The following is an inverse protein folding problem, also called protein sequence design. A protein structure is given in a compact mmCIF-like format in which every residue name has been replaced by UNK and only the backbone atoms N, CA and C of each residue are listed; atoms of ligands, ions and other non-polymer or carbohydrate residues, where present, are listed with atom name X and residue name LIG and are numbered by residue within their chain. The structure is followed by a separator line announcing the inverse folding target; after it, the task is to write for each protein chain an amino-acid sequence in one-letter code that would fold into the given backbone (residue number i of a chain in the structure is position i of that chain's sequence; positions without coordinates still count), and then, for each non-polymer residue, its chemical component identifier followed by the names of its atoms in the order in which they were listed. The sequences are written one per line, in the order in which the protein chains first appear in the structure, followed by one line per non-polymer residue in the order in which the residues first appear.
data_IF_025020334213
#
_entry.id   IF_025020334213
#
_cell.length_a   1.000
_cell.length_b   1.000
_cell.length_c   1.000
_cell.angle_alpha   90.00
_cell.angle_beta   90.00
_cell.angle_gamma   90.00
#
_symmetry.space_group_name_H-M   'P 1'
#
loop_
_entity.id
_entity.type
_entity.pdbx_description
1 polymer ?
#
# COMPACT_ATOMS: atom_id res chain seq x y z
N UNK A 1 6.35 -8.44 -11.95
CA UNK A 1 6.77 -7.20 -11.37
C UNK A 1 5.65 -5.80 -11.75
N UNK A 2 5.95 -4.91 -11.07
CA UNK A 2 4.77 -3.79 -10.80
C UNK A 2 5.78 -2.50 -11.07
N UNK A 3 5.73 -1.46 -11.49
CA UNK A 3 6.34 -0.48 -11.69
C UNK A 3 5.76 0.72 -11.79
N UNK A 4 5.24 1.61 -10.88
CA UNK A 4 4.49 2.84 -11.02
C UNK A 4 5.38 4.09 -10.78
N UNK A 5 4.75 5.11 -11.77
CA UNK A 5 5.73 6.56 -11.23
C UNK A 5 4.33 7.64 -11.97
N UNK A 6 4.38 8.46 -10.89
CA UNK A 6 3.22 9.65 -11.33
C UNK A 6 3.86 10.62 -10.75
N UNK A 7 3.59 11.93 -11.25
CA UNK A 7 3.68 12.94 -10.93
C UNK A 7 2.49 13.94 -10.74
N UNK A 8 2.17 14.64 -9.87
CA UNK A 8 1.17 14.85 -9.54
C UNK A 8 1.36 16.42 -8.67
N UNK A 9 1.09 18.05 -9.72
CA UNK A 9 1.36 19.29 -10.11
C UNK A 9 0.12 20.18 -9.16
N UNK A 10 0.35 20.63 -8.16
CA UNK A 10 -1.28 21.44 -7.87
C UNK A 10 -0.45 22.86 -8.69
N UNK A 11 -1.10 24.00 -8.78
CA UNK A 11 -0.89 25.59 -8.81
C UNK A 11 -2.26 25.31 -8.05
N UNK A 12 -1.82 26.77 -6.95
CA UNK A 12 -3.28 27.47 -6.15
C UNK A 12 -2.40 29.08 -5.91
N UNK A 13 -3.71 29.29 -6.74
CA UNK A 13 -3.57 31.05 -6.72
C UNK A 13 -4.82 32.06 -5.96
N UNK A 14 -4.21 32.37 -5.03
CA UNK A 14 -4.89 33.67 -4.36
C UNK A 14 -4.98 35.33 -5.11
N UNK A 15 -6.66 35.28 -5.47
CA UNK A 15 -6.11 36.86 -6.25
C UNK A 15 -6.63 37.65 -5.18
N UNK A 16 -6.94 39.03 -5.93
CA UNK A 16 -7.36 40.48 -5.11
C UNK A 16 -8.91 40.29 -6.37
N UNK A 17 -9.99 40.39 -5.64
CA UNK A 17 -11.55 40.42 -6.18
C UNK A 17 -11.87 41.89 -6.11
N UNK A 18 -12.02 42.60 -7.16
CA UNK A 18 -12.03 43.89 -7.10
C UNK A 18 -14.16 43.69 -6.74
N UNK A 19 -14.70 44.81 -5.92
CA UNK A 19 -15.58 44.95 -5.64
C UNK A 19 -16.09 46.63 -5.49
N UNK A 20 -17.30 46.96 -5.62
CA UNK A 20 -17.59 47.98 -5.36
C UNK A 20 -18.51 48.35 -4.39
N UNK A 21 -18.47 48.61 -3.62
CA UNK A 21 -19.48 48.97 -2.48
C UNK A 21 -20.48 50.37 -2.79
N UNK A 22 -19.90 51.57 -3.05
CA UNK A 22 -20.65 52.64 -3.74
C UNK A 22 -19.95 53.13 -5.22
N UNK A 23 -21.12 53.77 -5.89
CA UNK A 23 -20.77 54.20 -7.66
C UNK A 23 -19.54 54.46 -7.36
N UNK A 24 -18.90 54.09 -8.48
CA UNK A 24 -17.64 55.17 -8.21
C UNK A 24 -16.43 54.64 -8.03
N UNK A 25 -16.41 54.05 -7.18
CA UNK A 25 -15.20 53.41 -6.12
C UNK A 25 -15.11 51.92 -6.25
N UNK A 26 -13.87 51.37 -6.22
CA UNK A 26 -13.55 49.84 -6.57
C UNK A 26 -12.41 50.01 -5.22
N UNK A 27 -12.82 48.70 -4.88
CA UNK A 27 -11.89 48.27 -3.59
C UNK A 27 -11.67 46.85 -4.00
N UNK A 28 -10.67 46.53 -3.48
CA UNK A 28 -9.83 45.16 -3.54
C UNK A 28 -10.07 43.93 -2.27
N UNK A 29 -10.58 42.89 -2.73
CA UNK A 29 -10.45 42.10 -1.42
C UNK A 29 -9.84 40.69 -2.39
N UNK A 30 -8.77 40.66 -0.93
CA UNK A 30 -7.97 39.40 -1.51
C UNK A 30 -8.26 37.96 -0.44
N UNK A 31 -9.13 37.04 -1.56
CA UNK A 31 -9.15 35.52 -1.51
C UNK A 31 -8.26 35.07 -0.03
N UNK A 32 -8.41 34.80 1.36
CA UNK A 32 -7.34 33.97 1.77
C UNK A 32 -6.58 34.77 2.73
N UNK A 33 -5.36 35.12 2.41
CA UNK A 33 -4.42 35.26 3.20
C UNK A 33 -3.75 37.14 3.57
N UNK A 34 -5.11 37.34 2.59
CA UNK A 34 -4.57 39.10 2.89
C UNK A 34 -3.71 39.63 1.24
N UNK A 35 -3.05 38.95 0.61
CA UNK A 35 -1.96 38.93 0.16
C UNK A 35 -1.96 37.77 -1.49
N UNK A 36 -1.85 38.75 -2.42
CA UNK A 36 -2.23 38.02 -3.59
C UNK A 36 -1.04 36.59 -3.89
N UNK A 37 -1.36 36.14 -4.08
CA UNK A 37 -0.05 34.98 -3.88
C UNK A 37 -0.24 33.62 -5.05
N UNK A 38 0.97 32.98 -5.47
CA UNK A 38 1.13 32.16 -6.53
C UNK A 38 1.71 30.80 -5.42
N UNK A 39 1.26 29.56 -5.45
CA UNK A 39 1.84 28.50 -4.88
C UNK A 39 1.66 27.62 -5.72
N UNK A 40 3.14 26.41 -5.65
CA UNK A 40 3.00 25.15 -6.81
C UNK A 40 3.27 24.54 -5.80
N UNK A 41 2.79 23.24 -6.34
CA UNK A 41 3.69 22.05 -5.38
C UNK A 41 3.72 21.44 -6.36
N UNK A 42 4.52 20.12 -6.35
CA UNK A 42 4.97 19.20 -7.09
C UNK A 42 4.87 18.06 -6.39
N UNK A 43 4.34 16.85 -6.40
CA UNK A 43 4.44 15.70 -5.95
C UNK A 43 4.87 14.40 -6.79
N UNK A 44 5.98 14.06 -6.28
CA UNK A 44 6.54 12.82 -6.97
C UNK A 44 6.23 11.48 -6.21
N UNK A 45 5.80 10.72 -7.06
CA UNK A 45 5.51 8.82 -6.70
C UNK A 45 6.50 7.99 -7.05
N UNK A 46 7.33 7.16 -6.49
CA UNK A 46 7.23 6.37 -7.27
C UNK A 46 7.38 4.64 -6.46
N UNK A 47 6.79 4.14 -6.74
CA UNK A 47 6.14 2.21 -6.43
C UNK A 47 7.03 1.47 -7.39
N UNK A 48 7.14 0.70 -6.90
CA UNK A 48 7.90 -0.80 -7.55
C UNK A 48 7.88 -1.88 -6.54
N UNK A 49 7.16 -3.01 -6.87
CA UNK A 49 6.50 -4.27 -6.03
C UNK A 49 7.51 -5.53 -7.40
N UNK A 50 8.05 -6.07 -6.42
CA UNK A 50 8.44 -7.49 -7.00
C UNK A 50 7.90 -8.54 -6.20
N UNK A 51 7.00 -9.43 -7.14
CA UNK A 51 6.66 -10.79 -6.40
C UNK A 51 7.41 -11.98 -7.29
N UNK A 52 7.69 -13.08 -6.03
CA UNK A 52 8.00 -14.44 -7.24
C UNK A 52 7.68 -15.52 -6.11
N UNK A 53 6.98 -16.33 -6.52
CA UNK A 53 6.90 -17.48 -6.05
C UNK A 53 6.78 -18.86 -6.98
N UNK A 54 6.98 -20.12 -6.27
CA UNK A 54 6.52 -21.54 -6.99
C UNK A 54 6.04 -22.07 -6.08
N UNK A 55 5.62 -22.93 -6.73
CA UNK A 55 4.73 -24.07 -5.72
C UNK A 55 5.37 -25.61 -6.41
N UNK A 56 5.78 -26.92 -5.89
CA UNK A 56 5.38 -27.98 -6.00
C UNK A 56 4.40 -28.97 -5.17
N UNK A 57 4.26 -30.11 -6.27
CA UNK A 57 2.99 -31.10 -5.20
C UNK A 57 4.02 -32.00 -5.96
N UNK A 58 3.47 -33.12 -5.03
CA UNK A 58 4.17 -34.48 -5.07
C UNK A 58 3.34 -35.58 -4.25
N UNK A 59 3.09 -36.24 -5.21
CA UNK A 59 2.07 -37.46 -4.81
C UNK A 59 2.91 -38.64 -4.60
N UNK A 60 2.91 -39.40 -3.63
CA UNK A 60 3.70 -40.86 -3.70
C UNK A 60 2.54 -41.50 -2.69
N UNK A 61 2.17 -42.44 -3.17
CA UNK A 61 0.67 -43.71 -2.73
C UNK A 61 -0.18 -42.67 -2.22
N UNK A 62 -0.30 -43.26 -0.93
CA UNK A 62 -1.10 -42.69 -0.12
C UNK A 62 -1.08 -40.65 0.59
N UNK A 63 0.25 -40.36 -0.01
CA UNK A 63 0.89 -39.11 0.70
C UNK A 63 0.73 -38.07 -0.49
N UNK A 64 -0.17 -37.31 -0.57
CA UNK A 64 0.17 -35.50 -1.24
C UNK A 64 0.61 -34.95 -0.43
N UNK A 65 1.79 -33.98 -0.92
CA UNK A 65 2.66 -32.70 -0.28
C UNK A 65 2.72 -31.66 -1.35
N UNK A 66 2.26 -30.52 -1.10
CA UNK A 66 2.29 -29.12 -1.76
C UNK A 66 3.12 -28.22 -0.98
N UNK A 67 4.14 -28.05 -1.27
CA UNK A 67 4.98 -26.95 -0.66
C UNK A 67 5.24 -25.54 -1.99
N UNK A 68 4.67 -24.58 -1.28
CA UNK A 68 4.82 -22.92 -1.95
C UNK A 68 5.79 -21.99 -1.02
N UNK A 69 6.39 -21.70 -1.79
CA UNK A 69 7.61 -20.75 -1.08
C UNK A 69 7.60 -19.27 -2.09
N UNK A 70 8.03 -18.44 -1.59
CA UNK A 70 7.78 -17.13 -2.15
C UNK A 70 8.92 -15.59 -1.55
N UNK A 71 8.32 -15.14 -2.46
CA UNK A 71 9.12 -13.73 -1.92
C UNK A 71 8.95 -12.76 -2.50
N UNK A 72 8.60 -11.82 -1.60
CA UNK A 72 7.51 -10.10 -1.55
C UNK A 72 9.00 -8.92 -1.74
N UNK A 73 9.14 -8.39 -2.39
CA UNK A 73 9.44 -7.16 -1.89
C UNK A 73 8.88 -5.68 -2.96
N UNK A 74 8.72 -4.68 -1.67
CA UNK A 74 8.16 -3.76 -2.58
C UNK A 74 8.47 -2.24 -1.12
N UNK A 75 8.76 -1.32 -2.97
CA UNK A 75 9.48 0.28 -2.02
C UNK A 75 8.39 1.60 -2.86
N UNK A 76 8.00 2.61 -1.74
CA UNK A 76 7.26 2.91 -1.90
C UNK A 76 8.59 4.44 -1.29
N UNK A 77 8.51 5.62 -2.96
CA UNK A 77 9.06 7.02 -2.30
C UNK A 77 8.47 8.19 -2.74
N UNK A 78 7.97 9.26 -1.68
CA UNK A 78 7.27 10.48 -2.48
C UNK A 78 7.96 11.46 -2.07
N UNK A 79 8.12 12.06 -2.82
CA UNK A 79 9.07 13.77 -2.54
C UNK A 79 8.10 14.77 -3.01
N UNK A 80 8.20 15.56 -2.33
CA UNK A 80 7.50 16.99 -2.81
C UNK A 80 8.08 17.96 -2.37
N UNK A 81 7.41 19.38 -3.46
CA UNK A 81 8.39 20.73 -3.36
C UNK A 81 7.55 21.34 -3.43
N UNK A 82 7.33 22.31 -2.39
CA UNK A 82 6.59 23.45 -2.41
C UNK A 82 6.96 25.03 -2.53
N UNK A 83 6.65 25.88 -3.34
CA UNK A 83 6.73 26.80 -3.07
C UNK A 83 5.78 28.07 -3.27
N UNK A 84 6.09 28.86 -2.70
CA UNK A 84 4.79 30.18 -2.76
C UNK A 84 5.34 31.49 -2.76
N UNK A 85 5.20 32.42 -3.30
CA UNK A 85 5.72 33.55 -3.24
C UNK A 85 4.31 34.68 -3.54
N UNK A 86 4.64 36.15 -2.82
CA UNK A 86 3.41 36.98 -2.93
C UNK A 86 3.55 37.65 -3.81
N UNK A 87 2.95 39.06 -3.95
CA UNK A 87 3.27 40.10 -4.67
C UNK A 87 2.85 39.54 -6.24
N UNK A 88 2.19 38.99 -6.73
CA UNK A 88 1.80 39.15 -8.29
C UNK A 88 1.61 39.98 -9.12
N UNK A 89 2.10 40.12 -9.63
CA UNK A 89 2.17 41.88 -10.80
C UNK A 89 1.08 41.79 -11.62
N UNK A 90 0.44 40.17 -11.87
CA UNK A 90 -0.95 40.14 -12.67
C UNK A 90 -1.54 38.76 -12.04
N UNK A 91 -2.73 38.56 -12.40
CA UNK A 91 -3.56 38.11 -11.86
C UNK A 91 -4.24 36.87 -13.20
N UNK A 92 -3.20 37.52 -13.98
CA UNK A 92 -3.69 36.40 -15.75
C UNK A 92 -2.08 35.76 -15.69
N UNK A 93 -1.55 36.10 -15.04
CA UNK A 93 0.01 35.32 -15.38
C UNK A 93 0.73 34.64 -14.33
N UNK A 94 0.63 32.74 -14.74
CA UNK A 94 1.29 32.08 -13.37
C UNK A 94 2.95 32.05 -13.60
N UNK A 95 3.07 32.93 -13.05
CA UNK A 95 4.94 32.42 -13.32
C UNK A 95 5.18 32.73 -11.42
N UNK A 96 6.29 32.30 -11.21
CA UNK A 96 7.09 32.91 -9.73
C UNK A 96 7.80 33.75 -9.95
N UNK A 97 8.32 33.92 -10.93
CA UNK A 97 9.22 34.95 -11.22
C UNK A 97 9.04 36.36 -11.82
N UNK A 98 7.85 36.19 -11.92
CA UNK A 98 6.95 37.55 -12.12
C UNK A 98 6.06 38.07 -10.33
N UNK A 99 6.02 37.14 -9.59
CA UNK A 99 5.59 37.84 -8.09
C UNK A 99 6.86 38.36 -7.45
N UNK A 100 6.77 39.88 -7.48
CA UNK A 100 7.85 40.87 -6.84
C UNK A 100 7.93 40.89 -5.10
N UNK A 101 6.47 40.31 -4.85
CA UNK A 101 6.82 40.54 -3.11
C UNK A 101 8.03 39.76 -2.46
N UNK A 102 8.76 40.23 -1.37
CA UNK A 102 9.58 39.59 -0.47
C UNK A 102 9.21 38.55 0.14
N UNK A 103 7.98 38.19 0.69
CA UNK A 103 7.46 37.31 1.07
C UNK A 103 7.69 35.87 0.13
N UNK A 104 8.92 34.83 0.30
CA UNK A 104 9.33 33.66 -0.89
C UNK A 104 8.64 32.75 0.32
N UNK A 105 8.03 31.36 0.30
CA UNK A 105 8.34 30.15 1.24
C UNK A 105 9.05 28.75 0.33
N UNK A 106 9.76 28.43 0.55
CA UNK A 106 9.44 27.24 0.02
C UNK A 106 10.34 25.90 1.01
N UNK A 107 9.35 24.69 0.65
CA UNK A 107 9.66 23.80 1.65
C UNK A 107 9.40 22.23 0.99
N UNK A 108 10.05 21.61 1.04
CA UNK A 108 9.99 20.07 0.63
C UNK A 108 9.78 18.97 1.85
N UNK A 109 9.69 17.84 1.21
CA UNK A 109 9.81 16.14 2.12
C UNK A 109 10.34 15.29 1.38
N UNK A 110 10.95 14.49 1.99
CA UNK A 110 10.49 13.23 1.12
C UNK A 110 10.60 12.11 2.13
N UNK A 111 9.65 11.31 1.94
CA UNK A 111 9.26 9.67 2.40
C UNK A 111 9.52 8.50 1.47
N UNK A 112 10.51 7.64 2.61
CA UNK A 112 10.65 6.44 1.76
C UNK A 112 10.31 5.01 2.51
N UNK A 113 9.95 3.84 2.45
CA UNK A 113 9.80 2.57 2.84
C UNK A 113 10.25 2.08 1.98
N UNK A 114 10.41 0.60 2.44
CA UNK A 114 11.13 -0.39 1.77
C UNK A 114 9.74 -1.43 2.53
N UNK A 115 9.40 -2.80 2.21
CA UNK A 115 8.77 -3.73 2.86
C UNK A 115 9.57 -5.14 2.16
N UNK A 116 9.78 -6.14 2.87
CA UNK A 116 9.79 -6.88 2.43
C UNK A 116 9.51 -8.18 3.03
N UNK A 117 9.18 -9.73 2.32
CA UNK A 117 8.71 -10.98 2.73
C UNK A 117 9.09 -11.94 2.34
N UNK A 118 9.25 -12.85 2.89
CA UNK A 118 9.24 -14.04 2.55
C UNK A 118 8.26 -15.47 3.27
N UNK A 119 7.70 -15.80 2.20
CA UNK A 119 6.60 -16.86 3.25
C UNK A 119 6.67 -18.08 2.56
N UNK A 120 6.34 -19.45 3.36
CA UNK A 120 6.14 -20.40 2.81
C UNK A 120 4.74 -21.38 2.99
N UNK A 121 4.17 -22.24 2.41
CA UNK A 121 3.01 -23.11 2.94
C UNK A 121 3.32 -24.10 2.32
N UNK A 122 2.93 -25.23 3.58
CA UNK A 122 3.33 -26.33 2.92
C UNK A 122 1.73 -26.82 3.49
N UNK A 123 1.30 -28.11 2.57
CA UNK A 123 -0.40 -28.87 2.60
C UNK A 123 0.01 -30.28 2.65
N UNK A 124 -0.33 -30.95 3.46
CA UNK A 124 -0.18 -32.41 3.68
C UNK A 124 -1.75 -33.46 3.80
N UNK A 125 -1.83 -33.77 2.38
CA UNK A 125 -3.02 -34.95 2.52
C UNK A 125 -2.39 -36.28 3.07
N UNK A 126 -2.86 -37.14 3.25
CA UNK A 126 -3.00 -38.75 3.54
C UNK A 126 -4.01 -39.57 3.78
N UNK A 127 -4.29 -40.69 2.74
CA UNK A 127 -5.23 -41.45 2.42
C UNK A 127 -6.66 -40.49 2.01
N UNK A 128 -6.09 -40.18 0.62
CA UNK A 128 -7.40 -38.96 -0.23
C UNK A 128 -7.55 -37.81 0.53
N UNK A 129 -6.87 -37.48 1.57
CA UNK A 129 -7.65 -36.30 2.48
C UNK A 129 -8.25 -36.22 4.02
N UNK A 130 -7.85 -37.97 4.08
CA UNK A 130 -8.66 -38.57 5.44
C UNK A 130 -7.79 -37.34 6.61
N UNK A 131 -6.36 -37.29 6.51
CA UNK A 131 -5.85 -36.75 7.70
C UNK A 131 -5.32 -35.88 6.47
N UNK A 132 -5.28 -34.03 6.86
CA UNK A 132 -4.57 -33.17 6.80
C UNK A 132 -3.84 -32.29 7.15
N UNK A 133 -2.89 -31.43 7.17
CA UNK A 133 -1.94 -31.14 8.15
C UNK A 133 -1.60 -29.83 6.93
N UNK A 134 -1.74 -28.61 7.44
CA UNK A 134 -1.31 -27.76 6.71
C UNK A 134 -0.35 -26.64 7.37
N UNK A 135 0.77 -26.05 7.17
CA UNK A 135 2.08 -25.39 7.95
C UNK A 135 1.91 -24.14 7.04
N UNK A 136 1.63 -22.47 7.54
CA UNK A 136 2.34 -21.78 6.36
C UNK A 136 3.01 -20.72 7.75
N UNK A 137 4.25 -19.81 7.11
CA UNK A 137 4.88 -18.84 7.49
C UNK A 137 5.46 -17.72 7.35
N UNK A 138 5.28 -16.87 7.51
CA UNK A 138 5.88 -15.43 6.87
C UNK A 138 6.96 -14.62 7.52
N UNK A 139 7.85 -14.36 7.09
CA UNK A 139 9.16 -13.27 7.48
C UNK A 139 9.00 -12.12 6.83
N UNK A 140 8.42 -10.92 7.34
CA UNK A 140 8.14 -9.79 6.86
C UNK A 140 9.18 -8.75 7.77
N UNK A 141 9.66 -7.84 6.69
CA UNK A 141 10.48 -6.67 7.09
C UNK A 141 9.79 -5.49 6.96
N UNK A 142 10.19 -4.50 7.59
CA UNK A 142 10.04 -3.19 7.45
C UNK A 142 10.78 -1.67 7.54
N UNK A 143 10.93 -1.29 6.88
CA UNK A 143 11.94 -0.65 7.23
C UNK A 143 11.61 0.77 7.89
N UNK A 144 10.18 0.71 8.28
CA UNK A 144 9.21 1.88 9.25
C UNK A 144 9.60 1.52 10.49
N UNK A 145 10.46 -0.01 11.10
CA UNK A 145 10.66 0.45 12.24
C UNK A 145 12.46 0.33 12.71
N UNK A 146 12.32 0.42 13.81
CA UNK A 146 13.68 0.75 14.15
C UNK A 146 14.76 -0.36 13.96
N UNK A 147 16.20 -0.13 13.78
CA UNK A 147 16.95 -1.14 13.59
C UNK A 147 16.60 -1.99 14.39
N UNK A 148 17.22 -3.44 14.55
CA UNK A 148 16.56 -4.59 15.67
C UNK A 148 15.28 -4.78 15.69
N UNK A 149 14.46 -3.92 15.25
CA UNK A 149 13.09 -4.52 15.43
C UNK A 149 12.08 -4.60 13.74
N UNK A 150 12.83 -4.32 13.00
CA UNK A 150 12.24 -4.49 11.00
C UNK A 150 11.98 -5.73 11.30
N UNK A 151 11.82 -6.73 11.69
CA UNK A 151 11.83 -8.28 10.95
C UNK A 151 10.64 -9.07 12.19
N UNK A 152 9.81 -9.82 11.65
CA UNK A 152 8.83 -10.45 12.54
C UNK A 152 8.71 -11.78 12.09
N UNK A 153 8.68 -13.04 12.15
CA UNK A 153 7.97 -14.45 12.40
C UNK A 153 6.33 -14.18 12.46
N UNK A 154 6.32 -14.94 11.63
CA UNK A 154 3.98 -15.31 11.67
C UNK A 154 4.01 -16.46 11.16
N UNK A 155 4.08 -17.28 12.16
CA UNK A 155 3.78 -18.96 12.06
C UNK A 155 2.26 -19.23 12.17
N UNK A 156 1.78 -19.87 11.59
CA UNK A 156 0.59 -20.78 11.64
C UNK A 156 0.44 -22.25 11.29
N UNK A 157 -0.21 -22.96 11.86
CA UNK A 157 -0.43 -24.60 11.47
C UNK A 157 -2.15 -24.94 11.59
N UNK A 158 -2.32 -25.63 10.75
CA UNK A 158 -3.72 -26.36 11.16
C UNK A 158 -3.95 -27.71 10.67
N UNK A 159 -4.30 -28.70 11.99
CA UNK A 159 -4.64 -30.12 11.66
C UNK A 159 -6.42 -30.48 10.98
N UNK A 160 -6.55 -31.33 10.41
CA UNK A 160 -7.60 -31.40 9.78
C UNK A 160 -7.70 -32.89 10.09
N UNK A 161 -9.36 -33.78 10.49
CA UNK A 161 -9.37 -34.99 10.39
C UNK A 161 -11.02 -35.18 9.51
N UNK A 162 -10.99 -35.91 8.82
CA UNK A 162 -11.93 -36.41 7.69
C UNK A 162 -13.06 -37.63 8.05
N UNK A 163 -13.32 -37.27 9.55
CA UNK A 163 -14.13 -38.73 10.19
C UNK A 163 -14.82 -39.44 8.73
N UNK A 164 -15.63 -38.50 8.58
CA UNK A 164 -16.21 -38.97 7.62
C UNK A 164 -15.69 -40.51 6.20
N UNK A 165 -14.08 -40.18 6.25
CA UNK A 165 -13.56 -41.37 5.41
C UNK A 165 -13.25 -42.68 6.34
N UNK A 166 -13.42 -42.27 7.54
CA UNK A 166 -12.88 -43.39 8.33
C UNK A 166 -13.60 -44.81 7.91
N UNK A 167 -13.03 -46.34 8.15
CA UNK A 167 -13.92 -47.29 7.99
C UNK A 167 -15.27 -47.99 8.75
N UNK A 168 -15.17 -47.21 9.98
CA UNK A 168 -15.89 -47.24 10.87
C UNK A 168 -17.61 -46.57 11.18
N UNK A 169 -17.40 -45.20 10.07
CA UNK A 169 -18.48 -44.54 9.66
C UNK A 169 -19.25 -44.54 8.27
N UNK A 170 -18.75 -45.84 7.58
CA UNK A 170 -19.53 -46.16 6.27
C UNK A 170 -21.27 -46.41 6.05
N UNK A 171 -21.55 -46.69 7.75
CA UNK A 171 -23.40 -46.55 7.82
C UNK A 171 -23.86 -45.72 7.74
N UNK A 172 -22.80 -44.51 8.39
CA UNK A 172 -23.94 -43.38 8.53
C UNK A 172 -23.21 -42.73 7.73
N UNK A 173 -22.77 -42.81 6.36
CA UNK A 173 -22.82 -42.22 5.10
C UNK A 173 -24.11 -41.82 4.57
N UNK A 174 -24.56 -42.64 4.81
CA UNK A 174 -26.57 -42.64 4.04
C UNK A 174 -26.98 -42.03 4.28
N UNK A 175 -26.93 -40.69 5.34
CA UNK A 175 -27.35 -39.83 5.92
C UNK A 175 -26.36 -38.93 6.54
N UNK A 176 -25.47 -38.62 5.91
CA UNK A 176 -24.61 -37.86 6.61
C UNK A 176 -23.35 -37.64 5.41
N UNK A 177 -22.80 -36.66 4.96
CA UNK A 177 -22.07 -37.57 3.55
C UNK A 177 -20.17 -36.70 3.91
N UNK A 178 -20.34 -35.68 4.82
CA UNK A 178 -19.06 -35.33 5.37
C UNK A 178 -18.88 -34.39 6.77
N UNK A 179 -18.19 -35.21 7.02
CA UNK A 179 -17.64 -34.90 8.78
C UNK A 179 -15.95 -34.69 8.56
N UNK A 180 -15.71 -33.53 9.21
CA UNK A 180 -14.28 -32.60 9.06
C UNK A 180 -14.31 -32.23 10.50
N UNK A 181 -13.33 -32.80 11.11
CA UNK A 181 -12.88 -31.40 12.69
C UNK A 181 -11.28 -31.03 12.00
N UNK A 182 -11.67 -30.08 12.46
CA UNK A 182 -10.13 -28.64 12.32
C UNK A 182 -10.18 -28.52 13.53
N UNK A 183 -8.30 -28.19 13.82
CA UNK A 183 -7.82 -27.10 14.89
C UNK A 183 -6.75 -26.47 14.02
N UNK A 184 -6.50 -24.94 14.57
CA UNK A 184 -5.69 -24.47 14.07
C UNK A 184 -5.53 -23.13 15.13
#
# INVERSE_FOLDING_TARGET
ICYLHYNYQTMNRTVNVPYSKYPGEISYLTTGSGVNQLKETQTNHWYQAFNVYGDYMLDIADHQIKIMAGYNYETKRLKDIKVSRQGLLSDDLNDLNLAVGDAMTMSGGQNEYALLGAFYRLNYSYKGGRYLFETSGRYDGSSRFRSGHRFGFFPSASVGWRISEEPFFGNLKKNIDNVKLRLS
#
